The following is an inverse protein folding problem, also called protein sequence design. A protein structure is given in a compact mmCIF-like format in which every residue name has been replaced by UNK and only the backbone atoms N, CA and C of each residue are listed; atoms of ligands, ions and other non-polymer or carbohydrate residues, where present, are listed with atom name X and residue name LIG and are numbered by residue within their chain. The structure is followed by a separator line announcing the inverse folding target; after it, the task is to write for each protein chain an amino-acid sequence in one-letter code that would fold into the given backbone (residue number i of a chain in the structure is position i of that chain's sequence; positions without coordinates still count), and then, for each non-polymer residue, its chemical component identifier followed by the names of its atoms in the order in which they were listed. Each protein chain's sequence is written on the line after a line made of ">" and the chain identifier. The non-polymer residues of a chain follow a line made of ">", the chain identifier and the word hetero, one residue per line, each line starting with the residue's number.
data_IF_246905591239
#
_entry.id   IF_246905591239
#
_cell.length_a   1.000
_cell.length_b   1.000
_cell.length_c   1.000
_cell.angle_alpha   90.00
_cell.angle_beta   90.00
_cell.angle_gamma   90.00
#
_symmetry.space_group_name_H-M   'P 1'
#
loop_
_entity.id
_entity.type
_entity.pdbx_description
1 polymer ?
#
# COMPACT_ATOMS: atom_id res chain seq x y z
N UNK A 1 -2.27 -16.74 16.65
CA UNK A 1 -1.90 -15.12 16.08
C UNK A 1 -2.36 -14.57 14.81
N UNK A 2 -3.23 -13.18 15.25
CA UNK A 2 -3.38 -12.54 13.42
C UNK A 2 -2.23 -12.10 12.62
N UNK A 3 -2.49 -12.52 12.05
CA UNK A 3 -0.84 -11.82 10.94
C UNK A 3 -1.00 -11.09 10.30
N UNK A 4 -0.21 -10.07 9.91
CA UNK A 4 -0.36 -9.05 8.64
C UNK A 4 0.22 -9.36 7.44
N UNK A 5 0.00 -8.52 5.96
CA UNK A 5 1.22 -9.07 4.90
C UNK A 5 1.76 -7.67 4.69
N UNK A 6 3.52 -7.72 4.66
CA UNK A 6 3.77 -6.55 3.99
C UNK A 6 4.50 -6.79 2.96
N UNK A 7 4.52 -5.62 1.97
CA UNK A 7 5.01 -5.59 0.63
C UNK A 7 6.62 -4.83 1.03
N UNK A 8 7.94 -5.61 0.69
CA UNK A 8 8.74 -4.95 1.15
C UNK A 8 9.57 -4.86 -0.73
N UNK A 9 10.00 -3.58 -0.95
CA UNK A 9 10.01 -3.45 -2.30
C UNK A 9 11.58 -2.29 -2.69
N UNK A 10 12.39 -2.37 -3.29
CA UNK A 10 13.77 -1.86 -3.76
C UNK A 10 14.67 -2.46 -3.20
N UNK A 11 14.97 -4.00 -2.90
CA UNK A 11 15.66 -4.57 -2.53
C UNK A 11 16.67 -5.11 -3.83
N UNK A 12 17.97 -4.82 -3.48
CA UNK A 12 18.94 -5.41 -4.47
C UNK A 12 19.42 -7.01 -4.67
N UNK A 13 20.29 -7.37 -5.72
CA UNK A 13 20.15 -8.80 -6.01
C UNK A 13 21.30 -9.39 -4.62
N UNK A 14 21.60 -9.04 -4.17
CA UNK A 14 22.27 -9.74 -2.90
C UNK A 14 21.14 -9.66 -1.89
N UNK A 15 20.53 -9.61 -1.34
CA UNK A 15 19.62 -9.64 -0.25
C UNK A 15 18.92 -10.99 -0.78
N UNK A 16 18.97 -11.92 0.72
CA UNK A 16 18.63 -13.24 0.49
C UNK A 16 17.14 -13.17 1.66
N UNK A 17 16.26 -14.14 1.05
CA UNK A 17 15.51 -13.95 1.95
C UNK A 17 15.16 -14.08 3.94
N UNK A 18 16.47 -15.09 4.01
CA UNK A 18 16.82 -14.70 5.39
C UNK A 18 17.20 -13.77 5.81
N UNK A 19 18.01 -12.70 5.21
CA UNK A 19 18.24 -11.29 5.78
C UNK A 19 17.04 -10.51 5.95
N UNK A 20 15.80 -10.82 4.71
CA UNK A 20 14.66 -9.88 5.13
C UNK A 20 14.07 -10.04 6.29
N UNK A 21 14.12 -11.68 7.07
CA UNK A 21 12.90 -11.90 7.93
C UNK A 21 13.76 -11.79 8.95
N UNK A 22 15.34 -11.98 8.96
CA UNK A 22 16.07 -10.71 10.53
C UNK A 22 15.98 -9.69 10.46
N UNK A 23 16.32 -8.81 9.54
CA UNK A 23 15.62 -7.13 9.40
C UNK A 23 14.68 -6.93 10.11
N UNK A 24 13.15 -7.84 9.23
CA UNK A 24 11.56 -8.09 9.92
C UNK A 24 11.34 -8.15 11.31
N UNK A 25 11.96 -9.02 11.99
CA UNK A 25 12.39 -9.38 13.31
C UNK A 25 12.77 -8.65 14.39
N UNK A 26 14.22 -7.51 14.09
CA UNK A 26 14.60 -7.07 14.76
C UNK A 26 13.80 -5.20 14.90
N UNK A 27 13.20 -5.06 13.63
CA UNK A 27 12.70 -3.33 13.56
C UNK A 27 11.19 -4.04 13.85
N UNK A 28 10.72 -5.44 13.94
CA UNK A 28 9.42 -5.50 14.40
C UNK A 28 9.56 -6.13 16.39
N UNK A 29 10.29 -6.07 16.60
CA UNK A 29 10.27 -6.77 17.87
C UNK A 29 9.62 -7.97 18.04
N UNK A 30 10.14 -9.07 17.14
CA UNK A 30 9.37 -10.32 16.97
C UNK A 30 10.47 -11.12 16.62
N UNK A 31 10.13 -12.87 17.13
CA UNK A 31 11.45 -13.68 16.80
C UNK A 31 11.05 -13.95 15.24
N UNK A 32 12.43 -14.56 14.27
CA UNK A 32 12.18 -14.39 13.83
C UNK A 32 11.36 -15.85 12.58
N UNK A 33 10.97 -16.72 13.89
CA UNK A 33 10.06 -17.89 13.53
C UNK A 33 8.39 -17.04 13.17
N UNK A 34 8.41 -16.16 13.36
CA UNK A 34 6.71 -15.81 13.32
C UNK A 34 6.87 -15.01 11.86
N UNK A 35 7.93 -14.65 11.08
CA UNK A 35 7.96 -14.19 10.41
C UNK A 35 8.41 -15.02 8.85
N UNK A 36 7.42 -15.27 8.09
CA UNK A 36 7.52 -15.62 7.02
C UNK A 36 7.79 -14.80 5.64
N UNK A 37 8.43 -15.08 5.10
CA UNK A 37 9.13 -14.29 3.49
C UNK A 37 8.62 -15.54 2.52
N UNK A 38 8.35 -14.79 1.59
CA UNK A 38 7.99 -15.39 -0.15
C UNK A 38 8.92 -15.35 -0.32
N UNK A 39 9.38 -15.54 -1.75
CA UNK A 39 10.75 -15.41 -2.88
C UNK A 39 10.77 -13.87 -3.44
N UNK A 40 12.08 -13.70 -3.57
CA UNK A 40 12.29 -12.37 -4.00
C UNK A 40 12.03 -12.04 -5.94
N UNK A 41 11.23 -11.87 -5.85
CA UNK A 41 11.10 -11.47 -7.23
C UNK A 41 11.25 -10.25 -7.71
N UNK A 42 11.87 -10.10 -8.95
CA UNK A 42 12.18 -8.65 -9.41
C UNK A 42 11.22 -7.83 -9.97
N UNK A 43 11.19 -6.76 -9.83
CA UNK A 43 9.94 -5.93 -10.54
C UNK A 43 10.80 -4.99 -11.58
N UNK A 44 9.70 -4.47 -12.40
CA UNK A 44 9.84 -4.08 -13.58
C UNK A 44 10.99 -2.62 -13.69
N UNK A 45 11.45 -2.04 -12.15
CA UNK A 45 12.60 -1.42 -11.94
C UNK A 45 14.20 -2.61 -11.92
N UNK A 46 14.08 -3.90 -12.13
CA UNK A 46 14.98 -4.84 -11.61
C UNK A 46 15.57 -5.11 -10.59
N UNK A 47 14.77 -4.30 -9.45
CA UNK A 47 14.82 -4.25 -8.09
C UNK A 47 14.11 -5.42 -7.49
N UNK A 48 14.51 -6.03 -6.26
CA UNK A 48 13.76 -7.14 -5.80
C UNK A 48 12.29 -6.83 -4.65
N UNK A 49 11.40 -7.31 -5.17
CA UNK A 49 10.19 -7.27 -4.34
C UNK A 49 9.89 -8.85 -3.69
N UNK A 50 9.83 -8.61 -2.35
CA UNK A 50 9.19 -9.74 -1.59
C UNK A 50 7.47 -9.39 -0.39
N UNK A 51 7.03 -10.74 -0.14
CA UNK A 51 5.82 -9.81 0.51
C UNK A 51 6.33 -11.02 2.04
N UNK A 52 6.45 -10.22 2.85
CA UNK A 52 6.70 -10.89 4.36
C UNK A 52 4.86 -11.30 5.21
N UNK A 53 4.89 -11.57 5.97
CA UNK A 53 3.51 -12.34 6.87
C UNK A 53 4.46 -11.70 8.43
N UNK A 54 3.78 -11.09 9.11
CA UNK A 54 4.41 -11.05 9.99
C UNK A 54 2.90 -10.96 11.42
N UNK A 55 3.43 -10.90 12.78
CA UNK A 55 2.36 -10.80 13.92
C UNK A 55 1.67 -9.31 13.48
N UNK A 56 0.71 -8.81 13.40
CA UNK A 56 0.23 -7.25 13.34
C UNK A 56 0.85 -6.51 13.85
N UNK A 57 1.45 -6.44 15.28
CA UNK A 57 1.65 -5.43 15.94
C UNK A 57 3.19 -5.23 15.74
N UNK A 58 3.53 -5.98 15.21
CA UNK A 58 5.14 -6.15 14.25
C UNK A 58 4.70 -4.97 12.78
N UNK A 59 3.70 -5.81 12.31
CA UNK A 59 3.67 -4.94 10.95
C UNK A 59 2.85 -3.86 11.04
N UNK A 60 2.19 -3.03 12.22
CA UNK A 60 2.29 -2.14 12.03
C UNK A 60 3.51 -0.79 12.35
N UNK A 61 4.63 -0.92 13.41
CA UNK A 61 6.21 -0.92 13.80
C UNK A 61 6.60 -0.62 12.29
N UNK A 62 6.71 -1.75 11.73
CA UNK A 62 7.53 -2.01 10.31
C UNK A 62 6.67 -0.56 9.06
N UNK A 63 5.58 -1.05 9.35
CA UNK A 63 4.56 0.01 8.11
C UNK A 63 4.76 1.20 8.71
N UNK A 64 4.76 2.14 10.22
CA UNK A 64 5.53 2.99 10.56
C UNK A 64 6.40 3.62 10.17
N UNK A 65 7.33 3.27 10.07
CA UNK A 65 8.87 3.88 9.76
C UNK A 65 8.37 3.50 7.91
N UNK A 66 7.86 3.04 7.71
CA UNK A 66 7.74 3.10 6.04
C UNK A 66 8.96 2.64 5.28
N UNK A 67 10.36 2.20 5.92
CA UNK A 67 11.61 1.91 5.61
C UNK A 67 12.21 1.00 6.47
N UNK A 68 12.66 0.34 5.80
CA UNK A 68 13.42 -1.15 6.42
C UNK A 68 14.95 -1.52 5.86
N UNK A 69 16.11 -1.31 6.53
CA UNK A 69 17.41 -1.85 6.52
C UNK A 69 17.51 -3.20 6.53
N UNK A 70 18.04 -3.67 5.25
CA UNK A 70 18.25 -4.50 5.29
C UNK A 70 20.17 -4.59 4.32
N UNK A 71 20.69 -5.28 5.22
CA UNK A 71 22.15 -5.08 4.50
C UNK A 71 22.47 -3.96 4.39
N UNK A 72 22.73 -3.57 2.95
CA UNK A 72 23.24 -1.84 2.55
C UNK A 72 21.78 -1.23 2.17
N UNK A 73 20.67 -1.57 2.07
CA UNK A 73 19.69 -1.26 1.37
C UNK A 73 18.46 -0.30 2.37
N UNK A 74 17.92 0.90 1.96
CA UNK A 74 16.61 0.98 2.53
C UNK A 74 15.72 0.64 1.68
N UNK A 75 14.77 -0.24 1.97
CA UNK A 75 14.00 -0.83 1.36
C UNK A 75 12.47 -0.75 2.15
N UNK A 76 11.80 -0.41 0.98
CA UNK A 76 9.96 0.55 1.40
C UNK A 76 9.28 -0.42 1.50
N UNK A 77 8.85 0.01 2.80
CA UNK A 77 7.72 -1.31 2.85
C UNK A 77 6.30 -0.47 2.73
N UNK A 78 5.32 -1.40 2.46
CA UNK A 78 3.66 -0.63 2.76
C UNK A 78 3.41 -2.27 2.83
N UNK A 79 2.37 -2.20 4.01
CA UNK A 79 0.94 -2.58 4.15
C UNK A 79 0.09 -2.86 3.59
N UNK A 80 0.11 -4.34 2.94
CA UNK A 80 -0.97 -4.86 2.41
C UNK A 80 -2.67 -4.98 2.77
N UNK A 81 -3.73 -4.10 2.13
CA UNK A 81 -4.97 -4.85 2.82
C UNK A 81 -4.99 -6.18 2.88
N UNK A 82 -5.38 -6.65 3.98
CA UNK A 82 -6.04 -8.47 3.66
C UNK A 82 -6.75 -8.23 2.76
N UNK A 83 -6.65 -9.62 1.70
CA UNK A 83 -7.33 -10.04 0.77
C UNK A 83 -9.12 -10.04 1.31
N UNK A 84 -9.81 -10.16 0.47
CA UNK A 84 -11.37 -10.25 0.91
C UNK A 84 -11.68 -11.30 0.51
N UNK A 85 -12.26 -12.04 1.97
CA UNK A 85 -12.74 -13.60 1.68
C UNK A 85 -13.40 -14.07 0.32
N UNK A 86 -13.25 -14.68 -0.52
CA UNK A 86 -14.17 -14.31 -1.72
C UNK A 86 -14.25 -16.13 -1.69
N UNK A 87 -15.55 -16.60 -2.39
CA UNK A 87 -16.20 -17.85 -2.45
C UNK A 87 -15.40 -18.21 -4.05
N UNK A 88 -15.11 -19.29 -3.99
CA UNK A 88 -14.87 -19.67 -4.91
C UNK A 88 -16.27 -20.57 -5.72
N UNK A 89 -17.43 -20.88 -5.71
CA UNK A 89 -18.56 -22.04 -5.75
C UNK A 89 -19.32 -20.23 -6.08
N UNK A 90 -19.62 -19.60 -5.53
CA UNK A 90 -20.61 -18.33 -6.13
C UNK A 90 -19.49 -16.75 -7.00
N UNK A 91 -18.38 -16.98 -6.55
CA UNK A 91 -17.18 -15.92 -6.37
C UNK A 91 -17.77 -14.52 -5.91
N UNK A 92 -18.78 -14.39 -5.20
CA UNK A 92 -19.11 -13.78 -4.12
C UNK A 92 -17.82 -13.19 -2.65
N UNK A 93 -18.36 -11.98 -2.37
CA UNK A 93 -17.19 -12.10 -1.16
C UNK A 93 -17.83 -12.57 -0.04
N UNK A 94 -17.09 -12.74 0.96
CA UNK A 94 -17.62 -12.68 2.71
C UNK A 94 -17.78 -14.25 3.15
N UNK A 95 -17.69 -15.20 2.36
CA UNK A 95 -18.24 -16.16 2.99
C UNK A 95 -16.96 -17.67 1.59
N UNK A 96 -16.60 -18.70 2.20
CA UNK A 96 -15.98 -19.64 1.31
C UNK A 96 -17.07 -20.91 0.95
N UNK A 97 -16.47 -21.83 0.32
CA UNK A 97 -17.18 -22.74 -0.33
C UNK A 97 -17.93 -23.22 0.34
N UNK A 98 -17.44 -24.12 2.19
CA UNK A 98 -18.28 -24.88 2.98
C UNK A 98 -19.58 -24.03 3.36
N UNK A 99 -19.42 -22.88 3.04
CA UNK A 99 -20.51 -21.43 3.62
C UNK A 99 -21.27 -21.10 2.71
N UNK A 100 -20.80 -21.51 1.36
CA UNK A 100 -21.87 -21.01 0.49
C UNK A 100 -23.28 -21.51 -0.05
N UNK A 101 -24.39 -20.46 0.42
CA UNK A 101 -25.85 -20.77 0.32
C UNK A 101 -26.39 -20.48 -1.01
N UNK A 102 -25.41 -19.87 -2.29
CA UNK A 102 -25.99 -19.29 -2.68
C UNK A 102 -25.99 -20.71 -3.96
N UNK A 103 -27.42 -20.67 -4.89
CA UNK A 103 -27.88 -21.69 -5.82
C UNK A 103 -27.22 -21.73 -7.07
N UNK A 104 -26.46 -20.70 -7.41
CA UNK A 104 -26.21 -21.10 -8.61
C UNK A 104 -23.93 -21.09 -8.45
N UNK A 105 -23.69 -22.53 -8.86
CA UNK A 105 -22.52 -22.48 -9.44
C UNK A 105 -21.79 -22.13 -10.59
N UNK A 106 -20.64 -21.04 -10.12
CA UNK A 106 -19.52 -20.57 -11.06
C UNK A 106 -18.23 -20.65 -10.73
N UNK A 107 -18.16 -22.24 -10.42
CA UNK A 107 -17.03 -22.93 -9.67
C UNK A 107 -15.85 -22.80 -11.14
N UNK A 108 -16.43 -23.26 -12.55
CA UNK A 108 -16.20 -23.70 -13.50
C UNK A 108 -15.75 -22.62 -14.81
N UNK A 109 -16.27 -21.44 -14.32
CA UNK A 109 -15.85 -20.45 -15.21
C UNK A 109 -14.54 -19.61 -14.41
N UNK A 110 -13.40 -19.48 -16.10
CA UNK A 110 -12.61 -18.73 -15.82
C UNK A 110 -13.18 -17.29 -14.76
N UNK A 111 -12.17 -17.15 -13.79
CA UNK A 111 -12.19 -15.70 -12.94
C UNK A 111 -11.91 -14.39 -13.88
N UNK A 112 -11.41 -14.49 -15.09
CA UNK A 112 -11.12 -13.43 -15.97
C UNK A 112 -12.01 -13.00 -16.96
N UNK A 113 -12.78 -14.08 -17.51
CA UNK A 113 -13.60 -13.81 -18.86
C UNK A 113 -14.91 -14.28 -18.62
N UNK A 114 -15.28 -15.65 -17.76
CA UNK A 114 -16.43 -15.69 -17.27
C UNK A 114 -16.22 -17.04 -18.04
N UNK A 115 -15.74 -17.33 -18.38
CA UNK A 115 -16.00 -18.13 -19.28
C UNK A 115 -15.53 -19.40 -18.82
N UNK A 116 -16.35 -21.24 -19.07
CA UNK A 116 -15.75 -22.22 -18.98
C UNK A 116 -14.56 -22.87 -19.92
N UNK A 117 -14.03 -23.77 -19.45
CA UNK A 117 -12.97 -24.74 -20.19
C UNK A 117 -11.53 -24.46 -19.73
N UNK A 118 -11.13 -22.99 -19.54
CA UNK A 118 -10.10 -22.90 -18.85
C UNK A 118 -9.31 -22.34 -17.69
N UNK A 119 -8.53 -22.07 -17.29
CA UNK A 119 -7.41 -21.21 -16.22
C UNK A 119 -7.02 -20.04 -16.32
N UNK A 120 -6.89 -19.00 -15.60
CA UNK A 120 -7.28 -17.52 -16.00
C UNK A 120 -5.79 -17.46 -16.12
N UNK A 121 -4.59 -18.49 -16.20
CA UNK A 121 -3.36 -18.28 -16.31
C UNK A 121 -3.25 -18.29 -17.60
N UNK A 122 -4.17 -19.15 -18.37
CA UNK A 122 -4.10 -19.32 -20.04
C UNK A 122 -5.38 -18.64 -20.80
N UNK A 123 -5.97 -17.64 -19.84
CA UNK A 123 -6.80 -16.70 -20.40
C UNK A 123 -6.66 -15.43 -21.35
N UNK A 124 -6.86 -15.67 -22.99
CA UNK A 124 -6.36 -14.45 -23.29
C UNK A 124 -7.50 -13.80 -23.57
N UNK A 125 -9.13 -13.60 -23.53
CA UNK A 125 -9.76 -13.35 -23.70
C UNK A 125 -10.12 -11.67 -23.18
N UNK A 126 -10.70 -11.08 -23.35
CA UNK A 126 -11.16 -9.80 -22.65
C UNK A 126 -11.53 -10.09 -21.15
N UNK A 127 -11.35 -9.24 -20.37
CA UNK A 127 -11.76 -9.04 -18.91
C UNK A 127 -13.64 -8.91 -18.82
N UNK A 128 -14.09 -9.71 -18.22
CA UNK A 128 -15.65 -9.84 -18.66
C UNK A 128 -16.06 -10.44 -16.55
N UNK A 129 -16.53 -9.71 -15.87
CA UNK A 129 -16.78 -10.05 -14.43
C UNK A 129 -18.31 -10.69 -14.76
N UNK A 130 -18.74 -12.18 -14.36
CA UNK A 130 -19.51 -13.21 -14.51
C UNK A 130 -20.83 -12.34 -13.55
N UNK A 131 -20.16 -11.98 -12.10
CA UNK A 131 -21.11 -11.17 -11.54
C UNK A 131 -21.92 -9.87 -11.81
N UNK A 132 -21.62 -9.38 -12.69
CA UNK A 132 -21.81 -7.81 -13.03
C UNK A 132 -22.77 -7.96 -14.30
N UNK A 133 -21.90 -8.93 -15.16
CA UNK A 133 -22.54 -9.11 -16.41
C UNK A 133 -24.31 -9.93 -16.06
N UNK A 134 -24.46 -10.79 -15.09
CA UNK A 134 -25.38 -11.24 -14.65
C UNK A 134 -26.28 -10.12 -14.10
N UNK A 135 -25.80 -9.24 -13.31
CA UNK A 135 -26.72 -7.93 -12.78
C UNK A 135 -27.04 -6.92 -13.14
N UNK A 136 -26.55 -6.75 -14.92
CA UNK A 136 -26.70 -5.93 -15.96
C UNK A 136 -25.75 -4.49 -15.72
N UNK A 137 -24.75 -4.61 -14.98
CA UNK A 137 -23.50 -3.31 -14.71
C UNK A 137 -22.47 -3.73 -15.45
N UNK A 138 -21.83 -2.62 -15.42
CA UNK A 138 -20.62 -2.72 -16.31
C UNK A 138 -19.64 -3.84 -16.05
N UNK A 139 -19.18 -5.16 -17.11
CA UNK A 139 -18.63 -6.14 -16.58
C UNK A 139 -17.42 -6.30 -16.78
N UNK A 140 -16.54 -4.97 -17.56
CA UNK A 140 -15.51 -4.74 -17.86
C UNK A 140 -14.03 -4.72 -16.93
N UNK A 141 -14.24 -5.61 -16.10
CA UNK A 141 -13.41 -6.02 -14.87
C UNK A 141 -13.23 -7.19 -14.55
N UNK A 142 -12.29 -7.82 -13.84
CA UNK A 142 -12.24 -9.18 -13.30
C UNK A 142 -13.05 -8.95 -11.50
N UNK A 143 -13.57 -10.32 -11.56
CA UNK A 143 -14.32 -10.79 -10.60
C UNK A 143 -13.60 -10.54 -9.36
N UNK A 144 -14.21 -10.18 -8.29
CA UNK A 144 -13.44 -9.74 -6.89
C UNK A 144 -12.69 -8.75 -6.50
N UNK A 145 -12.51 -8.25 -7.79
CA UNK A 145 -11.03 -6.80 -8.05
C UNK A 145 -11.82 -5.73 -7.29
N UNK A 146 -11.39 -4.32 -7.25
CA UNK A 146 -11.98 -3.43 -6.39
C UNK A 146 -12.40 -2.43 -7.51
N UNK A 147 -12.73 -3.07 -8.93
CA UNK A 147 -13.76 -2.72 -9.74
C UNK A 147 -15.10 -3.09 -9.82
N UNK A 148 -15.10 -4.23 -9.25
CA UNK A 148 -16.34 -5.40 -8.67
C UNK A 148 -17.01 -4.52 -8.06
N UNK A 149 -18.47 -4.24 -8.17
CA UNK A 149 -19.08 -2.98 -7.33
C UNK A 149 -19.89 -4.50 -6.18
N UNK A 150 -19.62 -5.97 -6.37
CA UNK A 150 -20.38 -7.07 -5.36
C UNK A 150 -20.16 -6.13 -4.22
N UNK A 151 -21.20 -6.10 -2.86
CA UNK A 151 -21.17 -5.86 -2.00
C UNK A 151 -19.66 -6.34 -1.05
N UNK A 152 -19.02 -5.63 -0.82
CA UNK A 152 -17.67 -6.08 0.75
C UNK A 152 -18.95 -5.89 1.45
N UNK A 153 -19.33 -7.01 1.82
CA UNK A 153 -19.88 -6.88 3.90
C UNK A 153 -19.37 -6.07 4.63
N UNK A 154 -20.09 -4.87 4.55
CA UNK A 154 -20.77 -3.79 5.68
C UNK A 154 -19.44 -3.24 6.70
N UNK A 155 -18.01 -3.78 6.80
CA UNK A 155 -17.04 -3.35 7.62
C UNK A 155 -16.07 -2.26 7.60
N UNK A 156 -15.71 -2.43 5.74
CA UNK A 156 -15.09 -1.26 5.49
C UNK A 156 -15.51 0.03 4.52
N UNK A 157 -16.65 0.02 4.44
CA UNK A 157 -17.06 1.62 4.24
C UNK A 157 -17.12 2.96 5.39
N UNK A 158 -16.85 2.40 6.45
CA UNK A 158 -17.07 3.33 7.54
C UNK A 158 -15.93 4.50 7.40
N UNK A 159 -14.97 3.47 6.84
CA UNK A 159 -13.43 3.91 7.15
C UNK A 159 -12.98 4.73 6.24
N UNK A 160 -13.37 4.62 4.93
CA UNK A 160 -13.43 5.26 3.49
C UNK A 160 -14.32 6.65 3.40
N UNK A 161 -15.29 6.80 4.36
CA UNK A 161 -16.39 7.92 4.09
C UNK A 161 -15.75 9.02 5.21
N UNK A 162 -15.12 8.41 6.21
CA UNK A 162 -14.59 9.31 7.44
C UNK A 162 -13.17 9.85 6.80
N UNK A 163 -12.03 9.08 5.95
CA UNK A 163 -10.88 9.81 5.74
C UNK A 163 -11.32 10.82 4.49
N UNK A 164 -12.66 10.92 3.24
CA UNK A 164 -12.81 11.66 2.37
C UNK A 164 -13.29 13.19 3.09
N UNK A 165 -14.15 12.65 4.03
CA UNK A 165 -14.19 14.17 5.03
C UNK A 165 -13.76 15.20 5.53
N UNK A 166 -11.77 14.48 5.60
CA UNK A 166 -10.69 15.01 5.96
C UNK A 166 -10.15 15.83 5.27
N UNK A 167 -10.24 15.52 3.56
CA UNK A 167 -9.39 16.14 3.23
C UNK A 167 -10.14 17.22 2.37
N UNK A 168 -11.40 17.41 2.42
CA UNK A 168 -11.88 18.48 1.74
C UNK A 168 -12.07 19.81 2.80
N UNK A 169 -10.62 20.37 3.18
CA UNK A 169 -11.48 22.09 3.57
C UNK A 169 -10.57 22.75 2.38
N UNK A 170 -10.85 23.83 1.69
CA UNK A 170 -10.29 24.39 0.98
C UNK A 170 -9.67 25.35 1.16
N UNK A 171 -8.34 25.40 0.26
CA UNK A 171 -7.17 25.98 0.45
C UNK A 171 -8.03 27.51 -0.29
N UNK A 172 -7.55 28.66 0.74
CA UNK A 172 -8.23 29.88 0.03
C UNK A 172 -7.49 30.62 1.08
N UNK A 173 -6.33 31.27 0.90
CA UNK A 173 -5.93 32.57 0.40
C UNK A 173 -4.37 32.80 0.07
N UNK A 174 -4.15 33.06 -0.80
CA UNK A 174 -2.72 33.79 -0.94
C UNK A 174 -2.19 35.17 -0.52
N UNK A 175 -1.38 35.33 0.14
CA UNK A 175 -1.06 36.72 0.29
C UNK A 175 0.15 37.13 -0.42
N UNK A 176 0.29 38.07 -0.68
CA UNK A 176 1.16 38.45 -2.39
C UNK A 176 2.54 38.85 -1.51
N UNK A 177 3.27 39.12 -2.42
CA UNK A 177 4.88 39.10 -2.54
C UNK A 177 5.55 40.07 -1.60
N UNK A 178 6.60 40.27 -0.75
CA UNK A 178 7.45 41.59 -0.14
C UNK A 178 7.68 42.15 -1.40
N UNK A 179 7.40 43.57 -1.36
CA UNK A 179 8.04 44.56 -2.55
C UNK A 179 9.61 45.01 -1.71
N UNK A 180 10.56 45.62 -2.49
CA UNK A 180 11.82 45.89 -2.32
C UNK A 180 11.31 47.79 -1.98
N UNK A 181 11.73 48.13 -1.18
CA UNK A 181 12.26 49.60 -1.10
C UNK A 181 13.67 50.01 -0.86
N UNK A 182 14.44 50.53 -1.56
CA UNK A 182 15.95 51.32 -1.44
C UNK A 182 15.80 52.99 -1.31
N UNK A 183 16.78 53.48 -0.81
CA UNK A 183 17.14 54.74 -0.96
C UNK A 183 16.41 55.95 -0.09
N UNK A 184 17.11 56.89 0.65
CA UNK A 184 18.55 56.81 0.69
C UNK A 184 19.15 58.37 1.55
N UNK A 185 19.90 58.70 2.18
CA UNK A 185 20.55 59.73 2.56
C UNK A 185 20.23 59.96 3.95
N UNK A 186 20.82 61.04 4.68
CA UNK A 186 22.31 61.74 4.41
C UNK A 186 22.84 62.13 5.57
N UNK A 187 24.14 62.05 5.96
CA UNK A 187 25.44 62.31 6.34
C UNK A 187 26.09 62.90 7.73
N UNK A 188 27.14 63.02 8.39
CA UNK A 188 27.59 63.37 8.88
C UNK A 188 28.20 62.56 10.01
N UNK A 189 29.04 62.45 10.93
CA UNK A 189 30.62 62.93 11.06
C UNK A 189 31.54 61.98 11.62
N UNK A 190 32.86 61.71 11.46
CA UNK A 190 33.91 61.61 12.41
C UNK A 190 33.93 61.60 14.40
N UNK A 191 34.51 60.82 14.97
CA UNK A 191 35.96 61.02 15.65
C UNK A 191 36.45 59.80 16.41
N UNK A 192 37.50 59.93 16.82
CA UNK A 192 38.57 59.00 16.88
C UNK A 192 38.85 58.96 18.39
N UNK A 193 38.76 58.31 18.52
CA UNK A 193 39.60 57.95 19.95
C UNK A 193 39.70 56.27 20.83
N UNK A 194 40.51 55.55 20.70
CA UNK A 194 41.90 55.44 21.76
C UNK A 194 41.21 54.62 22.99
N UNK A 195 42.07 53.29 23.53
CA UNK A 195 41.79 52.88 24.63
C UNK A 195 41.58 51.24 24.69
N UNK A 196 42.62 50.58 24.62
CA UNK A 196 43.54 50.17 25.60
C UNK A 196 42.85 48.87 26.78
N UNK A 197 43.96 47.67 26.73
CA UNK A 197 43.95 46.61 27.52
C UNK A 197 42.80 45.45 27.92
N UNK A 198 43.72 44.58 28.19
CA UNK A 198 43.66 42.81 28.59
C UNK A 198 42.68 43.05 29.56
N UNK A 199 42.28 41.48 30.06
CA UNK A 199 42.29 40.79 30.98
C UNK A 199 41.85 39.43 30.56
#
# INVERSE_FOLDING_TARGET
>A
MKTAELRIAGLDDSVTTEEVVAAAARSGECPPDNVRAGDIRADASGLGVVWIRCPVASAKKIAESGRLLIGWVAARVKLLQPRALQCFRCLEKGHVRAKCTAEIDRSDLCYRCGQPGHKATQCSAALNCSLCSAAGKPAGHKVGGGACGAPATNKAQTRRKKNKKRSSKPAGETSPPPQARNSAADSRSRTVAEGMDCQ
#
